data_IF_523286625362
#
_entry.id   IF_523286625362
#
_cell.length_a   1.000
_cell.length_b   1.000
_cell.length_c   1.000
_cell.angle_alpha   90.00
_cell.angle_beta   90.00
_cell.angle_gamma   90.00
#
_symmetry.space_group_name_H-M   'P 1'
#
loop_
_entity.id
_entity.type
_entity.pdbx_description
1 polymer ?
#
# COMPACT_ATOMS: atom_id res chain seq x y z
N UNK A 1 0.68 16.11 0.68
CA UNK A 1 0.99 14.72 1.19
C UNK A 1 1.73 15.01 2.49
N UNK A 2 1.52 14.48 3.40
CA UNK A 2 3.02 14.28 4.55
C UNK A 2 4.41 13.61 4.33
N UNK A 3 5.03 13.43 4.83
CA UNK A 3 6.45 13.08 5.04
C UNK A 3 6.29 11.60 4.78
N UNK A 4 5.62 11.07 5.69
CA UNK A 4 4.82 10.02 6.10
C UNK A 4 4.33 9.39 4.73
N UNK A 5 3.45 10.05 4.48
CA UNK A 5 2.62 9.06 3.42
C UNK A 5 3.51 8.97 2.12
N UNK A 6 4.27 9.79 1.55
CA UNK A 6 5.34 9.67 0.99
C UNK A 6 6.76 8.75 1.05
N UNK A 7 6.81 8.52 2.20
CA UNK A 7 7.61 7.34 2.88
C UNK A 7 6.98 5.96 2.30
N UNK A 8 5.36 5.78 2.73
CA UNK A 8 4.98 4.27 2.91
C UNK A 8 5.19 4.73 0.84
N UNK A 9 4.41 5.51 0.43
CA UNK A 9 4.68 5.07 -0.78
C UNK A 9 5.80 4.68 -1.71
N UNK A 10 6.91 5.38 -1.41
CA UNK A 10 8.07 4.54 -2.11
C UNK A 10 8.26 3.92 -1.40
N UNK A 11 8.01 3.17 -0.37
CA UNK A 11 8.63 1.95 0.66
C UNK A 11 8.15 1.22 -0.11
N UNK A 12 6.62 0.98 -1.06
CA UNK A 12 6.04 0.06 -1.40
C UNK A 12 6.41 0.08 -2.79
N UNK A 13 6.62 1.01 -3.27
CA UNK A 13 7.13 1.20 -4.96
C UNK A 13 8.07 0.08 -5.08
N UNK A 14 9.56 0.83 -4.12
CA UNK A 14 10.81 -0.32 -4.20
C UNK A 14 10.21 -1.68 -3.93
N UNK A 15 9.53 -1.64 -3.16
CA UNK A 15 9.59 -3.05 -2.73
C UNK A 15 8.46 -4.02 -4.20
N UNK A 16 7.52 -3.52 -4.45
CA UNK A 16 6.91 -3.95 -5.89
C UNK A 16 7.50 -3.56 -7.18
N UNK A 17 8.62 -3.09 -7.43
CA UNK A 17 8.93 -2.35 -8.92
C UNK A 17 8.17 -1.45 -9.48
N UNK A 18 7.31 -0.16 -8.43
CA UNK A 18 6.49 0.60 -9.26
C UNK A 18 7.14 1.79 -8.91
N UNK A 19 6.63 2.54 -9.60
CA UNK A 19 6.64 4.31 -9.47
C UNK A 19 5.45 5.24 -8.55
N UNK A 20 5.72 5.97 -7.59
CA UNK A 20 4.34 6.32 -6.90
C UNK A 20 3.50 6.71 -8.28
N UNK A 21 3.87 7.20 -9.04
CA UNK A 21 2.93 7.71 -9.82
C UNK A 21 2.05 6.95 -10.76
N UNK A 22 2.10 5.28 -10.27
CA UNK A 22 1.70 4.42 -11.31
C UNK A 22 0.92 3.81 -10.39
N UNK A 23 0.89 3.84 -8.78
CA UNK A 23 0.10 3.76 -7.53
C UNK A 23 -0.87 4.56 -7.57
N UNK A 24 -0.72 5.76 -7.62
CA UNK A 24 -1.62 6.48 -7.68
C UNK A 24 -2.17 7.44 -8.45
N UNK A 25 -1.88 6.75 -9.93
CA UNK A 25 -2.41 7.24 -11.10
C UNK A 25 -3.94 6.03 -11.20
N UNK A 26 -3.88 6.43 -12.68
CA UNK A 26 -5.43 5.67 -12.98
C UNK A 26 -5.55 4.65 -13.94
N UNK A 27 -4.72 3.85 -14.04
CA UNK A 27 -4.57 2.95 -15.12
C UNK A 27 -4.39 1.77 -13.81
N UNK A 28 -5.03 0.49 -14.67
CA UNK A 28 -5.35 -0.79 -13.86
C UNK A 28 -4.85 -2.10 -14.52
N UNK A 29 -3.72 -1.94 -14.59
CA UNK A 29 -2.62 -3.02 -14.74
C UNK A 29 -2.48 -3.72 -13.07
N UNK A 30 -2.33 -5.06 -13.27
CA UNK A 30 -2.54 -5.61 -11.86
C UNK A 30 -1.38 -5.39 -11.46
N UNK A 31 -0.41 -5.13 -11.44
CA UNK A 31 1.02 -5.02 -10.74
C UNK A 31 0.52 -3.42 -9.80
N UNK A 32 -0.29 -2.40 -10.71
CA UNK A 32 -0.28 -1.22 -10.18
C UNK A 32 -1.53 -1.05 -9.07
N UNK A 33 -3.00 -2.18 -9.67
CA UNK A 33 -3.32 -2.70 -8.45
C UNK A 33 -2.60 -3.43 -7.04
N UNK A 34 -2.22 -4.45 -7.56
CA UNK A 34 -0.92 -4.57 -6.07
C UNK A 34 -0.27 -3.88 -5.32
N UNK A 35 -0.14 -2.93 -5.54
CA UNK A 35 0.37 -1.30 -5.32
C UNK A 35 -0.18 -1.09 -4.05
N UNK A 36 -1.47 -0.55 -4.86
CA UNK A 36 -2.69 -0.16 -4.36
C UNK A 36 -2.82 -0.37 -3.25
N UNK A 37 -3.34 -1.89 -3.62
CA UNK A 37 -3.43 -2.93 -2.54
C UNK A 37 -2.61 -3.33 -1.23
N UNK A 38 -1.73 -3.13 -1.50
CA UNK A 38 -0.15 -3.09 -0.24
C UNK A 38 -0.67 -1.67 0.14
N UNK A 39 -0.41 -0.39 -0.28
CA UNK A 39 -0.44 0.39 0.51
C UNK A 39 -1.87 0.74 1.38
N UNK A 40 -2.90 0.18 0.86
CA UNK A 40 -4.15 0.83 1.98
C UNK A 40 -3.95 0.06 3.02
N UNK A 41 -3.32 -1.31 2.77
CA UNK A 41 -3.89 -2.17 4.15
C UNK A 41 -2.28 -2.14 4.95
N UNK A 42 -1.15 -1.91 4.27
CA UNK A 42 -0.44 -1.53 5.22
C UNK A 42 -0.48 0.07 6.31
N UNK A 43 -1.07 1.00 5.86
CA UNK A 43 -1.26 2.04 6.40
C UNK A 43 -2.35 1.61 7.42
N UNK A 44 -3.88 0.95 7.32
CA UNK A 44 -4.39 1.12 7.79
C UNK A 44 -4.53 -0.50 8.85
N UNK A 45 -3.75 -0.90 8.60
CA UNK A 45 -3.92 -2.51 9.03
C UNK A 45 -2.50 -2.47 10.09
N UNK A 46 -1.43 -1.98 9.39
CA UNK A 46 -0.05 -1.76 10.39
C UNK A 46 0.55 -0.50 10.91
N UNK A 47 -0.28 0.30 10.65
CA UNK A 47 -0.09 1.68 11.10
C UNK A 47 -1.02 2.87 11.88
N UNK A 48 -2.48 2.22 11.46
CA UNK A 48 -3.39 2.61 12.37
C UNK A 48 -4.01 3.66 11.79
N UNK A 49 -4.03 3.97 10.30
CA UNK A 49 -3.88 5.31 9.26
C UNK A 49 -5.43 4.65 9.27
N UNK A 50 -6.10 5.89 9.14
CA UNK A 50 -7.89 6.04 9.08
C UNK A 50 -8.29 5.63 7.53
N UNK A 51 -9.01 4.42 7.23
CA UNK A 51 -9.29 4.67 5.33
C UNK A 51 -9.24 5.43 4.78
N UNK A 52 -10.48 6.69 5.37
CA UNK A 52 -10.14 7.62 4.31
C UNK A 52 -9.20 8.44 3.86
N UNK A 53 -8.33 8.50 4.91
CA UNK A 53 -6.79 8.98 4.99
C UNK A 53 -6.03 7.91 3.73
N UNK A 54 -6.25 6.63 3.86
CA UNK A 54 -5.70 6.08 2.81
C UNK A 54 -5.58 6.17 1.70
N UNK A 55 -7.03 6.35 1.52
CA UNK A 55 -7.65 6.24 0.07
C UNK A 55 -7.33 7.62 -0.36
N UNK A 56 -7.13 8.79 0.72
CA UNK A 56 -6.67 10.09 -0.12
C UNK A 56 -5.14 10.03 -0.92
N UNK A 57 -4.19 9.45 0.15
CA UNK A 57 -3.07 8.90 -0.47
C UNK A 57 -2.89 7.88 -1.45
N UNK A 58 -3.87 7.73 -2.21
CA UNK A 58 -3.61 6.80 -3.31
C UNK A 58 -4.74 7.44 -4.57
N UNK A 59 -5.20 8.61 -4.07
CA UNK A 59 -6.32 9.82 -5.20
C UNK A 59 -7.53 8.50 -5.09
N UNK A 60 -7.68 8.15 -3.90
CA UNK A 60 -9.12 7.40 -4.68
C UNK A 60 -10.18 7.73 -3.89
N UNK A 61 -11.71 7.91 -4.29
CA UNK A 61 -12.70 7.86 -3.97
C UNK A 61 -13.56 7.07 -2.88
N UNK A 62 -14.58 7.71 -2.05
CA UNK A 62 -15.06 7.03 -1.10
C UNK A 62 -15.43 5.11 -1.73
N UNK A 63 -15.99 4.44 -0.74
CA UNK A 63 -16.47 3.51 -0.98
C UNK A 63 -15.50 2.05 -1.52
N UNK A 64 -13.79 2.60 -2.11
CA UNK A 64 -12.73 1.61 -2.41
C UNK A 64 -12.15 1.10 -1.01
N UNK A 65 -12.83 1.75 0.18
CA UNK A 65 -11.98 1.57 0.97
C UNK A 65 -12.42 -0.35 1.60
N UNK A 66 -13.84 -0.65 1.05
CA UNK A 66 -13.57 -2.19 1.29
C UNK A 66 -13.24 -2.71 0.65
N UNK A 67 -13.26 -2.59 -0.36
CA UNK A 67 -13.11 -3.11 -1.86
C UNK A 67 -11.39 -3.16 -1.81
N UNK A 68 -10.53 -2.41 -1.64
CA UNK A 68 -9.03 -2.86 -0.88
C UNK A 68 -8.71 -3.31 0.30
N UNK A 69 -9.35 -3.31 1.38
CA UNK A 69 -9.57 -4.22 2.27
C UNK A 69 -9.44 -5.51 2.48
N UNK A 70 -10.42 -6.00 1.67
CA UNK A 70 -10.82 -7.01 1.43
C UNK A 70 -9.99 -7.88 0.52
N UNK A 71 -9.72 -7.36 -0.72
CA UNK A 71 -8.82 -7.70 -1.65
C UNK A 71 -7.54 -8.24 -0.87
N UNK A 72 -7.16 -8.32 -0.05
CA UNK A 72 -5.68 -8.50 1.06
C UNK A 72 -5.34 -9.58 0.74
N UNK A 73 -6.78 -10.72 1.50
CA UNK A 73 -6.77 -12.13 1.59
C UNK A 73 -6.53 -13.26 0.35
N UNK A 74 -6.99 -12.27 -1.09
CA UNK A 74 -6.87 -12.97 -2.24
C UNK A 74 -5.62 -12.43 -2.82
N UNK A 75 -5.18 -11.46 -2.93
CA UNK A 75 -3.30 -11.11 -3.34
C UNK A 75 -2.80 -12.23 -2.60
N UNK A 76 -2.53 -12.24 -1.19
CA UNK A 76 -1.70 -12.81 -0.59
C UNK A 76 -1.49 -14.47 -0.73
N UNK A 77 -2.39 -15.06 -1.63
CA UNK A 77 -2.21 -16.47 -2.03
C UNK A 77 -1.32 -16.27 -3.03
N UNK A 78 -1.21 -15.27 -3.77
CA UNK A 78 -0.04 -15.21 -4.64
C UNK A 78 1.26 -14.93 -4.13
N UNK A 79 2.09 -15.98 -4.31
CA UNK A 79 3.38 -16.15 -3.02
C UNK A 79 4.44 -14.77 -3.57
N UNK A 80 4.31 -14.28 -4.94
CA UNK A 80 5.39 -13.00 -5.04
C UNK A 80 4.36 -11.33 -4.40
N UNK A 81 3.15 -11.79 -4.42
CA UNK A 81 2.58 -10.53 -3.44
C UNK A 81 3.46 -10.70 -2.09
N UNK A 82 2.92 -11.73 -1.32
CA UNK A 82 3.20 -11.81 0.18
C UNK A 82 4.65 -11.70 0.19
N UNK A 83 5.29 -12.16 -0.19
CA UNK A 83 6.62 -11.97 -0.20
C UNK A 83 6.85 -10.75 -0.19
N UNK A 84 6.54 -9.56 -1.15
CA UNK A 84 7.02 -8.87 -0.77
C UNK A 84 6.19 -7.61 0.04
N UNK A 85 4.79 -8.16 0.60
CA UNK A 85 4.51 -7.45 1.33
C UNK A 85 4.42 -7.77 2.80
N UNK A 86 5.42 -8.89 2.83
CA UNK A 86 5.81 -9.55 4.06
C UNK A 86 7.27 -8.17 4.36
N UNK A 87 8.08 -8.11 3.34
CA UNK A 87 9.17 -7.17 3.07
C UNK A 87 8.66 -5.66 3.81
N UNK A 88 7.33 -5.15 3.26
CA UNK A 88 7.09 -3.85 3.08
C UNK A 88 6.87 -4.01 4.89
N UNK A 89 6.29 -4.89 5.37
CA UNK A 89 5.67 -4.99 7.10
C UNK A 89 7.25 -4.42 7.69
N UNK A 90 8.77 -5.63 7.22
CA UNK A 90 9.83 -5.57 7.97
C UNK A 90 10.40 -4.06 8.23
N UNK A 91 10.20 -3.57 6.35
CA UNK A 91 11.15 -2.48 6.28
C UNK A 91 10.00 -1.09 7.10
N UNK A 92 9.01 -1.28 7.52
CA UNK A 92 7.99 -0.35 8.55
C UNK A 92 7.95 -0.60 9.62
N UNK A 93 8.76 -1.46 10.39
CA UNK A 93 9.00 -1.74 11.39
C UNK A 93 10.68 -1.46 12.14
N UNK A 94 11.45 -1.78 11.03
CA UNK A 94 13.23 -1.20 10.72
C UNK A 94 13.06 0.34 10.52
N UNK A 95 12.11 0.61 10.10
CA UNK A 95 12.96 1.93 9.60
C UNK A 95 11.59 3.16 10.24
N UNK A 96 10.57 2.83 10.87
CA UNK A 96 9.72 3.48 11.31
C UNK A 96 9.42 3.62 13.01
N UNK A 97 10.26 2.66 13.54
CA UNK A 97 10.17 2.50 14.84
C UNK A 97 11.25 3.15 15.25
N UNK A 98 12.04 3.22 14.88
CA UNK A 98 13.58 3.48 15.36
C UNK A 98 13.72 5.17 15.54
N UNK A 99 13.01 5.70 16.04
CA UNK A 99 12.45 6.74 15.98
C UNK A 99 13.44 7.58 17.16
#
# INVERSE_FOLDING_TARGET
MSKFNEKILKLVSDEFGLNPSQIVGIKRYDEFVEGRVAVFNLMVRELGVGRGNALRVLNRTRGLDTHYFNALSQHKRKLGFRYRYEKCIKRIREELNEG
#
